data_IF_423819727245
#
_entry.id   IF_423819727245
#
_cell.length_a   1.000
_cell.length_b   1.000
_cell.length_c   1.000
_cell.angle_alpha   90.00
_cell.angle_beta   90.00
_cell.angle_gamma   90.00
#
_symmetry.space_group_name_H-M   'P 1'
#
loop_
_entity.id
_entity.type
_entity.pdbx_description
1 polymer ?
#
# COMPACT_ATOMS: atom_id res chain seq x y z
N UNK A 1 0.59 -8.72 16.84
CA UNK A 1 -0.30 -8.38 15.55
C UNK A 1 -1.29 -7.69 16.21
N UNK A 2 -1.77 -6.63 15.93
CA UNK A 2 -2.58 -5.24 16.09
C UNK A 2 -4.05 -6.06 15.93
N UNK A 3 -4.70 -6.84 15.43
CA UNK A 3 -6.46 -6.87 15.37
C UNK A 3 -6.29 -8.11 16.17
N UNK A 4 -5.23 -8.83 16.45
CA UNK A 4 -5.29 -10.30 17.51
C UNK A 4 -6.36 -11.27 17.01
N UNK A 5 -6.96 -10.95 16.10
CA UNK A 5 -8.49 -11.92 15.29
C UNK A 5 -7.56 -12.99 14.04
N UNK A 6 -7.90 -13.59 13.47
CA UNK A 6 -7.71 -14.57 12.73
C UNK A 6 -7.99 -14.00 11.24
N UNK A 7 -7.21 -13.51 10.51
CA UNK A 7 -7.23 -12.96 9.28
C UNK A 7 -8.67 -13.97 8.48
N UNK A 8 -9.76 -13.60 7.92
CA UNK A 8 -10.62 -14.35 6.97
C UNK A 8 -11.27 -15.26 7.45
N UNK A 9 -11.63 -15.85 9.05
CA UNK A 9 -11.98 -16.82 9.43
C UNK A 9 -13.18 -17.87 8.88
N UNK A 10 -13.96 -17.01 8.36
CA UNK A 10 -15.35 -17.36 7.88
C UNK A 10 -15.22 -18.09 6.51
N UNK A 11 -13.88 -17.78 5.75
CA UNK A 11 -13.48 -17.80 4.85
C UNK A 11 -12.70 -19.75 4.50
N UNK A 12 -12.53 -20.36 3.48
CA UNK A 12 -11.72 -21.14 2.74
C UNK A 12 -10.58 -20.46 2.27
N UNK A 13 -9.63 -21.32 2.55
CA UNK A 13 -8.10 -20.18 1.24
C UNK A 13 -8.39 -20.36 0.20
N UNK A 14 -9.07 -20.71 -0.38
CA UNK A 14 -9.34 -20.32 -1.91
C UNK A 14 -10.83 -19.03 -2.14
N UNK A 15 -11.83 -19.15 -0.95
CA UNK A 15 -12.80 -18.37 -1.30
C UNK A 15 -11.64 -17.06 -0.88
N UNK A 16 -10.85 -17.09 0.22
CA UNK A 16 -9.84 -15.44 0.74
C UNK A 16 -9.03 -15.04 -0.06
N UNK A 17 -8.26 -15.97 -0.86
CA UNK A 17 -7.59 -15.35 -2.19
C UNK A 17 -8.41 -14.71 -3.17
N UNK A 18 -9.37 -15.35 -4.02
CA UNK A 18 -10.12 -15.22 -5.00
C UNK A 18 -10.94 -13.50 -4.40
N UNK A 19 -11.25 -13.41 -2.74
CA UNK A 19 -12.05 -11.88 -2.55
C UNK A 19 -11.05 -10.97 -2.35
N UNK A 20 -9.83 -11.36 -2.15
CA UNK A 20 -8.24 -10.70 -1.85
C UNK A 20 -8.57 -10.10 -3.35
N UNK A 21 -8.29 -10.69 -4.27
CA UNK A 21 -7.53 -10.10 -5.86
C UNK A 21 -8.44 -9.61 -6.31
N UNK A 22 -10.17 -10.19 -6.47
CA UNK A 22 -11.18 -9.69 -7.27
C UNK A 22 -12.33 -8.92 -6.38
N UNK A 23 -12.06 -8.99 -5.42
CA UNK A 23 -13.36 -7.70 -4.48
C UNK A 23 -12.51 -6.89 -3.81
N UNK A 24 -10.92 -7.31 -3.68
CA UNK A 24 -9.73 -6.21 -3.30
C UNK A 24 -10.14 -6.27 -1.56
N UNK A 25 -10.64 -7.47 -0.88
CA UNK A 25 -11.26 -7.39 0.61
C UNK A 25 -9.84 -7.60 1.13
N UNK A 26 -9.75 -6.54 2.51
CA UNK A 26 -8.57 -6.35 3.63
C UNK A 26 -9.42 -6.64 4.66
N UNK A 27 -8.50 -7.52 5.39
CA UNK A 27 -8.68 -7.41 7.38
C UNK A 27 -9.62 -5.92 7.67
N UNK A 28 -10.37 -6.12 8.98
CA UNK A 28 -10.50 -4.53 9.29
C UNK A 28 -9.43 -4.09 10.42
N UNK A 29 -9.03 -2.76 10.33
CA UNK A 29 -7.82 -2.66 11.14
C UNK A 29 -8.77 -2.00 12.17
N UNK A 30 -8.58 -2.41 13.61
CA UNK A 30 -9.65 -2.07 14.84
C UNK A 30 -9.00 -0.02 14.58
N UNK A 31 -10.17 0.21 15.19
CA UNK A 31 -10.31 2.01 15.89
C UNK A 31 -9.54 2.15 16.59
N UNK A 32 -8.72 1.00 17.84
CA UNK A 32 -7.75 1.35 18.48
C UNK A 32 -6.27 1.23 17.99
N UNK A 33 -5.97 0.88 16.82
CA UNK A 33 -4.88 0.89 16.14
C UNK A 33 -4.29 2.26 15.96
N UNK A 34 -2.98 3.11 16.07
CA UNK A 34 -2.55 4.11 16.49
C UNK A 34 -2.45 4.68 14.77
N UNK A 35 -3.22 5.98 14.36
CA UNK A 35 -2.76 6.31 12.89
C UNK A 35 -1.50 5.63 12.01
N UNK A 36 -0.08 6.09 12.45
CA UNK A 36 0.68 5.97 12.32
C UNK A 36 1.35 4.36 11.73
N UNK A 37 0.90 3.54 12.61
CA UNK A 37 0.26 2.25 12.32
C UNK A 37 -0.55 1.42 10.94
N UNK A 38 -2.03 2.38 11.45
CA UNK A 38 -2.87 1.73 10.24
C UNK A 38 -2.58 2.29 8.84
N UNK A 39 -1.65 3.68 8.55
CA UNK A 39 -1.16 4.06 7.47
C UNK A 39 -0.04 3.11 7.11
N UNK A 40 1.03 2.66 7.53
CA UNK A 40 1.73 1.51 7.41
C UNK A 40 1.11 0.25 6.79
N UNK A 41 0.24 -0.42 7.10
CA UNK A 41 -0.54 -1.45 7.26
C UNK A 41 -1.22 -1.11 6.03
N UNK A 42 -1.91 0.46 6.28
CA UNK A 42 -2.58 0.55 4.40
C UNK A 42 -1.51 0.64 3.35
N UNK A 43 -0.73 0.73 3.64
CA UNK A 43 0.72 1.00 2.39
C UNK A 43 1.00 -0.77 2.27
N UNK A 44 1.36 -1.55 2.48
CA UNK A 44 1.91 -2.79 2.60
C UNK A 44 1.11 -3.73 1.54
N UNK A 45 -0.46 -3.31 1.55
CA UNK A 45 -1.36 -3.98 0.86
C UNK A 45 -1.83 -3.76 0.01
N UNK A 46 -1.02 -2.03 -0.45
CA UNK A 46 -2.03 -1.36 -1.45
C UNK A 46 -2.06 -2.19 -2.88
N UNK A 47 -3.28 -1.79 -3.30
CA UNK A 47 -3.93 -2.69 -4.93
C UNK A 47 -2.95 -2.08 -5.81
N UNK A 48 -2.11 -0.81 -5.80
CA UNK A 48 -0.34 -0.90 -6.72
C UNK A 48 0.49 -1.20 -6.02
N UNK A 49 1.29 -2.06 -6.58
CA UNK A 49 2.03 -2.57 -6.79
C UNK A 49 3.04 -1.56 -6.28
N UNK A 50 3.58 -0.90 -7.21
CA UNK A 50 4.98 0.13 -6.88
C UNK A 50 4.49 1.29 -6.31
N UNK A 51 2.90 1.16 -5.17
CA UNK A 51 3.11 1.77 -3.88
C UNK A 51 3.51 1.69 -2.71
N UNK A 52 3.26 -0.23 -2.63
CA UNK A 52 4.10 -0.63 -1.79
C UNK A 52 5.60 -0.65 -0.98
N UNK A 53 5.64 -0.45 0.34
CA UNK A 53 7.48 -0.22 0.49
C UNK A 53 8.27 -1.28 0.48
N UNK A 54 9.12 -1.40 0.14
CA UNK A 54 10.29 -2.02 0.22
C UNK A 54 10.64 -2.47 1.44
N UNK A 55 10.93 -3.56 1.96
CA UNK A 55 11.29 -4.17 3.39
C UNK A 55 12.74 -3.30 4.12
N UNK A 56 13.25 -2.91 3.66
CA UNK A 56 14.10 -1.99 3.93
C UNK A 56 13.42 -0.42 5.01
N UNK A 57 12.21 -0.05 3.86
CA UNK A 57 11.47 1.17 4.04
C UNK A 57 10.55 0.92 5.36
N UNK A 58 10.17 -0.53 5.37
CA UNK A 58 9.07 -1.03 6.78
C UNK A 58 10.08 -1.21 7.79
N UNK A 59 11.54 -1.72 7.95
CA UNK A 59 12.07 -1.58 9.08
C UNK A 59 12.63 -0.12 9.74
N UNK A 60 12.84 0.71 8.66
CA UNK A 60 13.26 2.06 8.61
C UNK A 60 11.86 2.79 9.87
N UNK A 61 10.48 2.56 9.31
CA UNK A 61 9.70 2.89 9.91
C UNK A 61 9.11 2.40 11.13
N UNK A 62 9.44 1.16 11.57
CA UNK A 62 8.90 0.04 12.81
C UNK A 62 10.21 0.62 13.76
N UNK A 63 11.52 0.86 12.94
CA UNK A 63 12.14 1.39 13.86
C UNK A 63 12.11 3.33 14.55
N UNK A 64 11.30 3.91 13.79
CA UNK A 64 11.03 4.97 14.49
C UNK A 64 9.93 5.32 14.88
N UNK A 65 8.92 4.07 14.99
CA UNK A 65 7.83 3.93 15.72
C UNK A 65 8.12 3.04 17.33
N UNK A 66 9.07 2.54 17.38
CA UNK A 66 9.98 2.23 18.52
C UNK A 66 11.09 3.40 19.06
N UNK A 67 11.26 4.02 18.68
CA UNK A 67 11.74 5.30 19.53
C UNK A 67 10.57 5.98 19.74
N UNK A 68 9.67 6.27 19.06
CA UNK A 68 8.70 7.32 19.49
C UNK A 68 7.50 6.79 20.58
N UNK A 69 7.87 5.22 20.73
CA UNK A 69 7.07 4.33 21.88
C UNK A 69 7.70 5.04 22.69
N UNK A 70 9.43 4.45 23.08
CA UNK A 70 9.99 4.82 24.05
C UNK A 70 10.34 6.07 25.25
N UNK A 71 9.93 7.21 23.90
CA UNK A 71 10.47 8.60 24.08
C UNK A 71 8.76 9.41 25.00
N UNK A 72 7.95 9.01 23.83
CA UNK A 72 6.72 9.69 24.03
C UNK A 72 5.54 8.96 24.54
N UNK A 73 5.57 7.50 24.26
CA UNK A 73 4.49 6.31 25.22
C UNK A 73 3.50 5.87 23.94
N UNK A 74 3.48 7.01 23.15
CA UNK A 74 2.21 6.75 21.90
C UNK A 74 2.69 6.96 20.67
N UNK A 75 1.84 6.30 19.78
CA UNK A 75 1.86 6.39 17.94
C UNK A 75 1.17 7.52 17.81
N UNK A 76 1.14 8.57 18.51
CA UNK A 76 -0.35 9.33 18.03
C UNK A 76 0.35 10.47 16.75
N UNK A 77 -0.32 10.45 15.47
CA UNK A 77 0.13 11.74 14.52
C UNK A 77 -0.55 12.95 15.05
N UNK A 78 -0.67 13.77 16.18
CA UNK A 78 -0.72 14.74 16.41
C UNK A 78 0.09 16.00 16.07
N UNK A 79 -0.51 16.87 15.40
CA UNK A 79 -0.31 17.80 14.38
C UNK A 79 1.28 19.08 14.95
N UNK A 80 1.44 18.95 15.90
CA UNK A 80 2.73 20.07 16.77
C UNK A 80 3.94 19.57 17.36
N UNK A 81 4.94 20.46 16.73
CA UNK A 81 6.24 20.78 17.19
C UNK A 81 7.11 19.61 17.81
N UNK A 82 8.29 19.27 17.59
CA UNK A 82 9.48 19.89 17.58
C UNK A 82 10.52 19.90 16.32
N UNK A 83 10.80 20.83 15.70
CA UNK A 83 12.20 21.02 14.52
C UNK A 83 11.66 20.51 13.38
N UNK A 84 11.88 20.99 12.35
CA UNK A 84 11.91 20.64 10.70
C UNK A 84 11.67 19.86 10.18
N UNK A 85 10.11 19.57 10.67
CA UNK A 85 9.05 18.98 9.67
C UNK A 85 8.78 17.48 9.18
N UNK A 86 8.76 16.47 10.59
CA UNK A 86 8.42 15.40 10.74
C UNK A 86 6.53 14.95 10.33
N UNK A 87 6.45 15.90 10.37
CA UNK A 87 4.63 15.98 10.30
C UNK A 87 4.74 15.78 8.47
N UNK A 88 4.79 16.57 7.60
CA UNK A 88 5.11 16.08 6.30
C UNK A 88 5.32 14.99 5.80
N UNK A 89 6.55 14.40 6.80
CA UNK A 89 7.66 13.70 6.23
C UNK A 89 6.76 12.07 6.42
N UNK A 90 6.21 11.61 7.20
CA UNK A 90 5.42 10.31 6.70
C UNK A 90 4.86 10.19 6.02
N UNK A 91 3.80 10.96 5.35
CA UNK A 91 2.76 11.09 3.77
C UNK A 91 3.36 11.72 3.16
N UNK A 92 4.59 12.68 3.27
CA UNK A 92 5.25 12.74 1.90
C UNK A 92 6.51 12.19 1.64
N UNK A 93 6.90 11.40 3.14
CA UNK A 93 8.28 10.18 2.88
C UNK A 93 7.44 9.10 2.10
N UNK A 94 6.42 8.12 2.43
CA UNK A 94 5.33 7.32 1.69
C UNK A 94 5.25 7.92 0.05
N UNK A 95 5.14 8.97 -0.07
CA UNK A 95 5.04 9.56 -1.01
C UNK A 95 6.58 9.84 -2.10
N UNK A 96 7.63 9.82 -1.02
CA UNK A 96 9.08 10.12 -2.11
C UNK A 96 9.70 8.95 -2.37
N UNK A 97 9.38 7.90 -1.77
CA UNK A 97 10.14 6.47 -2.26
C UNK A 97 9.68 6.10 -3.28
N UNK A 98 9.03 6.68 -4.50
CA UNK A 98 9.17 6.30 -5.56
C UNK A 98 10.33 6.29 -6.26
N UNK A 99 10.39 5.33 -7.62
CA UNK A 99 11.82 4.85 -7.91
C UNK A 99 12.86 5.84 -8.48
N UNK A 100 13.79 6.17 -7.71
CA UNK A 100 15.19 6.30 -8.49
C UNK A 100 15.23 5.87 -9.90
N UNK A 101 14.80 6.51 -10.73
CA UNK A 101 15.31 6.30 -12.01
C UNK A 101 17.14 6.38 -12.48
N UNK A 102 17.20 4.98 -12.90
CA UNK A 102 18.42 4.65 -13.82
C UNK A 102 18.58 6.01 -14.85
N UNK A 103 19.51 6.52 -14.71
CA UNK A 103 20.03 7.46 -15.80
C UNK A 103 19.80 6.64 -17.28
N UNK A 104 18.83 7.80 -17.98
CA UNK A 104 19.13 8.27 -19.21
C UNK A 104 20.40 7.43 -20.41
N UNK A 105 19.66 7.49 -21.01
CA UNK A 105 20.28 6.98 -22.92
C UNK A 105 19.57 7.21 -23.70
N UNK A 106 18.89 8.38 -24.53
CA UNK A 106 17.84 8.77 -25.35
C UNK A 106 18.46 8.25 -26.73
N UNK A 107 17.52 8.55 -28.21
CA UNK A 107 17.99 8.05 -29.11
C UNK A 107 15.91 7.92 -29.85
N UNK A 108 15.42 9.38 -30.19
CA UNK A 108 13.85 8.93 -30.45
C UNK A 108 13.70 8.84 -31.80
N UNK A 109 12.63 9.15 -32.62
CA UNK A 109 12.37 9.59 -33.98
C UNK A 109 10.91 8.17 -34.10
N UNK A 110 10.07 8.85 -34.99
CA UNK A 110 9.09 8.74 -36.05
C UNK A 110 8.23 7.90 -35.80
N UNK A 111 7.24 8.48 -36.46
CA UNK A 111 6.19 8.11 -37.41
C UNK A 111 4.48 7.40 -37.28
N UNK A 112 3.50 8.29 -36.88
CA UNK A 112 2.31 7.83 -38.15
C UNK A 112 1.47 7.17 -38.04
N UNK A 113 0.09 6.95 -38.11
CA UNK A 113 -1.25 6.43 -38.25
C UNK A 113 -0.92 4.70 -38.03
N UNK A 114 -2.55 3.96 -38.45
CA UNK A 114 -3.84 4.43 -38.95
C UNK A 114 -4.69 3.43 -38.20
N UNK A 115 -6.11 3.65 -38.21
CA UNK A 115 -6.91 2.82 -38.48
C UNK A 115 -7.56 1.52 -37.96
N UNK A 116 -8.73 0.82 -37.34
CA UNK A 116 -9.25 0.17 -36.95
C UNK A 116 -9.39 -0.53 -35.79
N UNK A 117 -10.36 -0.95 -35.29
CA UNK A 117 -11.77 -1.91 -35.86
C UNK A 117 -12.13 -2.92 -35.14
N UNK A 118 -12.86 -3.12 -34.25
CA UNK A 118 -13.85 -4.36 -33.82
C UNK A 118 -13.26 -4.91 -32.50
N UNK A 119 -14.17 -5.15 -31.98
CA UNK A 119 -14.10 -6.63 -31.58
C UNK A 119 -14.68 -6.69 -29.39
N UNK A 120 -15.56 -5.69 -28.97
CA UNK A 120 -16.18 -6.57 -27.75
C UNK A 120 -16.81 -7.84 -27.58
N UNK A 121 -15.88 -8.83 -27.34
CA UNK A 121 -16.50 -10.16 -27.30
C UNK A 121 -16.47 -10.40 -25.81
N UNK A 122 -18.01 -10.88 -25.75
CA UNK A 122 -18.13 -11.31 -23.92
C UNK A 122 -17.73 -11.94 -23.52
N UNK A 123 -16.82 -12.25 -22.12
CA UNK A 123 -16.70 -13.51 -21.51
C UNK A 123 -17.92 -14.12 -20.83
N UNK A 124 -17.88 -15.31 -21.22
CA UNK A 124 -19.05 -16.34 -20.71
C UNK A 124 -18.64 -16.42 -18.84
N UNK A 125 -19.87 -16.24 -18.20
CA UNK A 125 -19.74 -16.55 -16.76
C UNK A 125 -19.55 -17.43 -16.57
N UNK A 126 -18.80 -18.30 -15.36
CA UNK A 126 -18.47 -19.32 -14.65
C UNK A 126 -19.13 -19.79 -13.91
N UNK A 127 -19.90 -20.85 -14.56
CA UNK A 127 -20.69 -21.84 -13.49
C UNK A 127 -20.15 -22.03 -12.54
N UNK A 128 -20.37 -22.18 -11.26
CA UNK A 128 -20.37 -22.81 -9.76
C UNK A 128 -21.07 -23.83 -9.84
N UNK A 129 -21.14 -25.33 -10.37
CA UNK A 129 -21.60 -26.14 -9.82
C UNK A 129 -21.53 -26.86 -8.18
#
# INVERSE_FOLDING_TARGET
MVAGAIPYEDMNPIQAAFAVVHKNIRPAIPEDCPGAMKALIEQCWSVAPDKRPEFWQIVKVLEQFRVSLEREGSLNLTSNKICKDPRKSLKHWIKKLGPQGGGTTGGGAGGSSSSGGLGRSAMPNPKFA
#
